data_IF_340615621047
#
_entry.id   IF_340615621047
#
_cell.length_a   1.000
_cell.length_b   1.000
_cell.length_c   1.000
_cell.angle_alpha   90.00
_cell.angle_beta   90.00
_cell.angle_gamma   90.00
#
_symmetry.space_group_name_H-M   'P 1'
#
loop_
_entity.id
_entity.type
_entity.pdbx_description
1 polymer ?
#
# COMPACT_ATOMS: atom_id res chain seq x y z
N UNK A 1 48.75 -19.49 38.13
CA UNK A 1 48.37 -18.13 37.84
C UNK A 1 47.72 -18.52 36.39
N UNK A 2 46.24 -18.84 36.46
CA UNK A 2 45.54 -18.82 35.79
C UNK A 2 43.81 -17.99 35.32
N UNK A 3 43.80 -16.89 35.89
CA UNK A 3 42.82 -15.76 36.78
C UNK A 3 43.02 -14.85 35.69
N UNK A 4 44.24 -14.62 34.96
CA UNK A 4 44.12 -13.70 33.85
C UNK A 4 43.10 -13.68 32.51
N UNK A 5 43.04 -14.97 32.32
CA UNK A 5 42.37 -15.65 31.09
C UNK A 5 40.59 -15.66 31.20
N UNK A 6 40.38 -16.10 32.26
CA UNK A 6 38.97 -15.95 32.67
C UNK A 6 38.50 -14.07 32.79
N UNK A 7 39.16 -12.92 33.53
CA UNK A 7 38.69 -12.17 33.37
C UNK A 7 38.38 -11.30 31.58
N UNK A 8 39.35 -11.94 30.95
CA UNK A 8 39.26 -11.65 29.44
C UNK A 8 38.25 -11.96 28.93
N UNK A 9 37.81 -13.24 29.03
CA UNK A 9 36.76 -14.04 28.34
C UNK A 9 35.46 -13.47 28.83
N UNK A 10 35.06 -13.12 30.49
CA UNK A 10 34.27 -12.29 30.82
C UNK A 10 34.00 -10.86 30.06
N UNK A 11 35.15 -10.40 29.36
CA UNK A 11 35.20 -8.67 29.30
C UNK A 11 35.06 -8.96 27.94
N UNK A 12 35.11 -9.75 27.25
CA UNK A 12 34.74 -10.51 25.72
C UNK A 12 33.61 -10.69 25.61
N UNK A 13 33.01 -11.70 25.99
CA UNK A 13 31.56 -12.02 26.25
C UNK A 13 30.39 -10.81 27.16
N UNK A 14 30.81 -9.64 28.15
CA UNK A 14 30.23 -8.34 27.78
C UNK A 14 30.50 -7.36 26.39
N UNK A 15 31.25 -7.54 25.65
CA UNK A 15 31.26 -6.44 24.63
C UNK A 15 30.56 -7.26 23.88
N UNK A 16 30.43 -8.74 23.49
CA UNK A 16 29.66 -9.38 22.71
C UNK A 16 28.01 -8.79 23.17
N UNK A 17 27.50 -9.06 24.17
CA UNK A 17 26.74 -8.96 24.71
C UNK A 17 26.18 -7.31 24.37
N UNK A 18 26.20 -6.40 24.50
CA UNK A 18 26.56 -5.01 24.64
C UNK A 18 26.32 -5.10 23.05
N UNK A 19 27.17 -5.29 22.26
CA UNK A 19 26.97 -5.31 20.71
C UNK A 19 25.82 -5.98 20.12
N UNK A 20 25.41 -7.10 20.41
CA UNK A 20 24.07 -7.73 20.23
C UNK A 20 22.89 -7.33 20.85
N UNK A 21 22.42 -6.37 22.15
CA UNK A 21 21.63 -5.27 22.14
C UNK A 21 21.53 -4.25 21.69
N UNK A 22 22.66 -3.80 21.05
CA UNK A 22 22.75 -2.33 20.33
C UNK A 22 22.49 -2.86 18.79
N UNK A 23 23.00 -4.30 18.40
CA UNK A 23 22.39 -5.06 17.32
C UNK A 23 20.55 -4.66 16.81
N UNK A 24 20.63 -5.39 17.69
CA UNK A 24 18.84 -5.83 18.09
C UNK A 24 18.28 -4.80 17.48
N UNK A 25 18.22 -3.75 18.89
CA UNK A 25 17.75 -2.20 18.81
C UNK A 25 17.88 -1.60 17.31
N UNK A 26 19.11 -1.59 16.63
CA UNK A 26 19.05 -1.00 15.52
C UNK A 26 18.39 -1.75 13.87
N UNK A 27 18.25 -3.11 14.15
CA UNK A 27 17.00 -4.14 13.44
C UNK A 27 16.10 -3.54 13.53
N UNK A 28 15.28 -3.41 14.76
CA UNK A 28 13.93 -3.07 15.20
C UNK A 28 13.41 -1.59 14.93
N UNK A 29 14.33 -1.22 15.38
CA UNK A 29 14.17 0.28 15.30
C UNK A 29 14.27 1.27 13.97
N UNK A 30 14.12 0.48 12.47
CA UNK A 30 13.52 1.07 11.27
C UNK A 30 12.32 1.61 11.20
N UNK A 31 11.74 2.36 11.65
CA UNK A 31 10.21 3.03 11.63
C UNK A 31 10.32 3.09 9.84
N UNK A 32 9.72 2.18 9.12
CA UNK A 32 9.47 2.77 7.60
C UNK A 32 8.84 4.04 8.07
N UNK A 33 9.20 5.01 7.14
CA UNK A 33 8.75 6.53 6.90
C UNK A 33 7.72 5.88 6.37
N UNK A 34 6.82 5.97 6.31
CA UNK A 34 5.30 5.92 5.46
C UNK A 34 3.95 5.98 6.22
N UNK A 35 4.20 6.80 7.41
CA UNK A 35 2.91 6.59 8.43
C UNK A 35 1.89 7.63 7.36
N UNK A 36 1.52 7.51 6.19
CA UNK A 36 0.29 7.07 5.55
C UNK A 36 -0.60 6.72 6.34
N UNK A 37 -1.13 7.74 7.45
CA UNK A 37 -2.43 7.13 8.52
C UNK A 37 -3.67 6.57 7.84
N UNK A 38 -3.31 5.50 8.03
CA UNK A 38 -4.90 4.41 6.95
C UNK A 38 -6.22 5.21 7.49
N UNK A 39 -6.12 4.97 8.57
CA UNK A 39 -7.35 5.81 10.15
C UNK A 39 -7.84 7.28 8.56
N UNK A 40 -6.52 8.10 8.36
CA UNK A 40 -7.49 8.86 7.52
C UNK A 40 -7.44 8.52 6.31
N UNK A 41 -6.79 7.78 5.45
CA UNK A 41 -7.66 7.32 3.95
C UNK A 41 -9.25 6.41 4.40
N UNK A 42 -9.26 5.99 5.20
CA UNK A 42 -10.67 4.58 5.23
C UNK A 42 -11.69 6.51 5.32
N UNK A 43 -11.38 7.24 6.45
CA UNK A 43 -12.19 8.01 7.00
C UNK A 43 -12.66 9.25 5.35
N UNK A 44 -11.32 9.35 4.51
CA UNK A 44 -11.76 10.05 2.87
C UNK A 44 -12.76 8.97 2.24
N UNK A 45 -12.06 7.80 2.28
CA UNK A 45 -13.23 6.92 1.09
C UNK A 45 -14.32 6.83 1.61
N UNK A 46 -14.75 6.68 3.41
CA UNK A 46 -16.06 7.20 3.57
C UNK A 46 -16.66 8.35 3.50
N UNK A 47 -16.05 9.59 3.50
CA UNK A 47 -16.84 10.75 3.13
C UNK A 47 -17.08 11.64 2.32
N UNK A 48 -16.15 10.59 0.65
CA UNK A 48 -16.65 10.95 -0.39
C UNK A 48 -18.63 10.30 -0.49
N UNK A 49 -18.70 9.48 -0.17
CA UNK A 49 -20.11 9.12 -0.34
C UNK A 49 -21.46 9.45 0.69
N UNK A 50 -20.96 10.90 1.27
CA UNK A 50 -21.95 11.71 2.17
C UNK A 50 -22.24 13.16 1.51
N UNK A 51 -21.79 13.29 0.77
CA UNK A 51 -21.64 14.80 0.01
C UNK A 51 -22.55 14.91 -1.74
N UNK A 52 -23.68 13.87 -2.06
CA UNK A 52 -24.00 14.08 -2.69
C UNK A 52 -25.52 14.27 -2.22
N UNK A 53 -25.57 15.58 -0.98
CA UNK A 53 -27.11 16.18 -1.17
C UNK A 53 -27.00 17.59 -0.54
N UNK A 54 -26.19 19.08 -1.18
CA UNK A 54 -26.51 19.97 -0.93
C UNK A 54 -25.04 20.99 -0.91
N UNK A 55 -25.03 21.77 -1.64
CA UNK A 55 -25.39 23.13 -1.53
C UNK A 55 -24.95 23.97 -2.78
N UNK A 56 -25.15 25.02 -2.96
CA UNK A 56 -24.92 25.80 -4.12
C UNK A 56 -23.88 26.95 -3.78
N UNK A 57 -22.81 27.36 -4.84
CA UNK A 57 -23.03 28.63 -4.40
C UNK A 57 -21.45 29.01 -3.44
N UNK A 58 -20.48 28.86 -4.20
CA UNK A 58 -18.94 29.93 -4.44
C UNK A 58 -17.99 29.71 -5.24
N UNK A 59 -18.15 30.70 -6.56
CA UNK A 59 -17.24 31.65 -7.30
C UNK A 59 -15.87 31.03 -6.75
N UNK A 60 -14.77 30.70 -7.38
CA UNK A 60 -13.45 30.92 -7.54
C UNK A 60 -12.92 30.45 -9.03
N UNK A 61 -13.26 32.26 -9.24
CA UNK A 61 -12.81 32.39 -11.30
C UNK A 61 -11.39 32.35 -10.89
N UNK A 62 -10.35 31.46 -11.43
CA UNK A 62 -9.10 31.77 -11.53
C UNK A 62 -8.94 32.82 -12.49
N UNK A 63 -8.43 33.63 -12.73
CA UNK A 63 -8.00 34.56 -13.74
C UNK A 63 -6.36 33.80 -14.09
N UNK A 64 -6.41 33.48 -15.34
CA UNK A 64 -5.48 33.49 -16.41
C UNK A 64 -5.02 34.35 -16.90
N UNK A 65 -4.09 34.45 -16.58
CA UNK A 65 -2.53 35.33 -16.84
C UNK A 65 -2.09 35.28 -17.99
N UNK A 66 -2.48 35.86 -19.51
CA UNK A 66 -1.98 35.59 -20.63
C UNK A 66 -0.85 35.91 -20.85
N UNK A 67 0.63 35.07 -20.49
CA UNK A 67 1.34 34.90 -21.15
C UNK A 67 1.67 34.56 -22.23
N UNK A 68 1.86 34.70 -23.46
CA UNK A 68 2.15 34.44 -25.01
C UNK A 68 3.55 34.35 -24.77
N UNK A 69 4.37 33.33 -25.51
CA UNK A 69 5.35 33.46 -26.12
C UNK A 69 6.63 32.81 -25.60
N UNK A 70 6.96 31.14 -26.46
CA UNK A 70 8.01 31.04 -26.58
C UNK A 70 8.96 29.55 -26.25
N UNK A 71 9.01 29.25 -27.04
CA UNK A 71 9.76 27.83 -27.02
C UNK A 71 9.60 26.36 -26.31
N UNK A 72 8.41 26.20 -26.86
CA UNK A 72 8.42 24.21 -26.44
C UNK A 72 8.33 23.25 -28.23
N UNK A 73 9.14 23.11 -28.47
CA UNK A 73 9.01 22.39 -30.13
C UNK A 73 8.21 21.18 -29.87
N UNK A 74 7.15 21.26 -30.67
CA UNK A 74 6.46 19.84 -30.23
C UNK A 74 7.31 18.25 -30.52
N UNK A 75 7.71 17.95 -29.11
CA UNK A 75 8.24 16.48 -29.27
C UNK A 75 6.94 15.45 -29.46
N UNK A 76 6.36 15.86 -31.16
CA UNK A 76 5.15 14.39 -31.33
C UNK A 76 5.77 13.56 -31.58
N UNK A 77 6.47 12.76 -31.17
CA UNK A 77 7.25 11.26 -31.63
C UNK A 77 7.56 10.60 -30.83
N UNK A 78 6.92 10.79 -29.68
CA UNK A 78 6.97 9.57 -28.74
C UNK A 78 5.51 8.95 -28.09
N UNK A 79 4.58 9.69 -28.52
CA UNK A 79 3.34 9.73 -27.24
C UNK A 79 2.68 8.70 -27.96
N UNK A 80 2.69 8.33 -29.26
CA UNK A 80 1.46 7.89 -29.93
C UNK A 80 1.76 5.61 -29.73
N UNK A 81 2.61 5.71 -29.20
CA UNK A 81 2.51 4.03 -28.53
C UNK A 81 1.94 3.14 -27.35
N UNK A 82 1.58 4.49 -26.43
CA UNK A 82 0.84 4.05 -25.32
C UNK A 82 -0.43 4.36 -25.31
N UNK A 83 -1.17 4.92 -26.12
CA UNK A 83 -2.30 5.40 -26.22
C UNK A 83 -3.46 4.96 -27.30
N UNK A 84 -2.79 3.17 -27.32
CA UNK A 84 -3.60 2.45 -27.57
C UNK A 84 -4.00 1.04 -26.98
N UNK A 85 -3.01 1.57 -25.71
CA UNK A 85 -3.41 0.06 -24.45
C UNK A 85 -4.54 0.01 -23.86
N UNK A 86 -5.50 -1.31 -24.21
CA UNK A 86 -6.65 -1.27 -23.46
C UNK A 86 -6.63 -0.73 -21.88
N UNK A 87 -5.17 -0.78 -21.53
CA UNK A 87 -5.28 0.18 -20.28
C UNK A 87 -5.80 1.65 -20.14
N UNK A 88 -4.95 1.75 -20.95
CA UNK A 88 -4.91 3.26 -20.64
C UNK A 88 -6.61 3.40 -21.79
N UNK A 89 -7.45 3.37 -22.52
CA UNK A 89 -8.92 3.42 -22.74
C UNK A 89 -9.56 3.25 -21.38
N UNK A 90 -9.36 2.08 -20.66
CA UNK A 90 -9.57 1.98 -19.49
C UNK A 90 -10.01 3.24 -17.96
N UNK A 91 -8.56 3.60 -18.20
CA UNK A 91 -8.52 4.75 -17.48
C UNK A 91 -8.77 6.02 -18.03
N UNK A 92 -8.85 6.09 -19.09
CA UNK A 92 -9.61 7.23 -19.54
C UNK A 92 -10.99 7.30 -19.10
N UNK A 93 -11.88 6.30 -19.49
CA UNK A 93 -12.92 5.84 -18.69
C UNK A 93 -13.54 6.29 -17.47
N UNK A 94 -12.26 5.74 -17.00
CA UNK A 94 -12.33 6.00 -14.95
C UNK A 94 -12.16 7.43 -15.10
N UNK A 95 -11.30 8.24 -15.31
CA UNK A 95 -10.52 9.55 -15.14
C UNK A 95 -12.03 10.51 -15.71
N UNK A 96 -12.85 10.03 -16.29
CA UNK A 96 -13.93 10.87 -17.03
C UNK A 96 -15.06 10.55 -16.13
N UNK A 97 -15.08 9.12 -15.44
CA UNK A 97 -16.17 9.22 -14.63
C UNK A 97 -16.06 9.82 -12.99
N UNK A 98 -14.90 9.80 -13.08
CA UNK A 98 -14.23 10.36 -11.63
C UNK A 98 -13.05 11.41 -11.69
N UNK A 99 -13.07 12.44 -11.57
CA UNK A 99 -12.31 13.69 -11.86
C UNK A 99 -11.30 13.70 -10.88
N UNK A 100 -11.39 13.05 -10.00
CA UNK A 100 -10.51 13.18 -8.47
C UNK A 100 -9.31 12.06 -8.86
N UNK A 101 -9.85 11.31 -9.57
CA UNK A 101 -8.53 9.68 -9.95
C UNK A 101 -7.80 9.98 -10.49
N UNK A 102 -6.48 10.00 -9.52
CA UNK A 102 -5.17 9.90 -10.02
C UNK A 102 -4.40 8.36 -10.37
N UNK A 103 -4.26 7.51 -11.37
CA UNK A 103 -3.42 6.29 -11.56
C UNK A 103 -2.65 6.32 -10.71
N UNK A 104 -1.66 7.02 -10.52
CA UNK A 104 -0.05 7.00 -9.44
C UNK A 104 -0.49 7.29 -8.02
N UNK A 105 -1.21 8.08 -7.48
CA UNK A 105 -2.09 7.69 -6.50
C UNK A 105 -2.60 6.63 -6.07
N UNK A 106 -3.71 6.08 -7.32
CA UNK A 106 -4.19 4.71 -6.77
C UNK A 106 -3.02 3.91 -6.47
N UNK A 107 -2.18 3.84 -7.13
CA UNK A 107 -1.19 2.62 -6.99
C UNK A 107 -0.58 3.00 -5.67
N UNK A 108 0.04 3.94 -5.54
CA UNK A 108 0.64 4.14 -3.84
C UNK A 108 -0.52 4.12 -2.68
N UNK A 109 -2.02 4.19 -3.38
CA UNK A 109 -2.79 3.50 -1.95
C UNK A 109 -3.64 2.28 -2.45
N UNK A 110 -3.33 1.42 -2.81
CA UNK A 110 -3.58 -0.18 -3.59
C UNK A 110 -2.07 -1.10 -2.87
N UNK A 111 -1.27 -0.30 -3.00
CA UNK A 111 0.29 -0.79 -1.85
C UNK A 111 -0.14 -0.99 -0.39
N UNK A 112 -0.53 0.36 0.40
CA UNK A 112 -0.85 0.50 1.56
C UNK A 112 -2.15 -0.40 1.98
N UNK A 113 -3.01 -0.51 1.00
CA UNK A 113 -3.99 -1.29 1.17
C UNK A 113 -3.43 -2.48 1.25
N UNK A 114 -2.99 -3.16 0.32
CA UNK A 114 -2.81 -4.65 0.13
C UNK A 114 -1.69 -5.40 1.32
N UNK A 115 -1.00 -4.36 1.71
CA UNK A 115 0.15 -4.58 2.95
C UNK A 115 -0.86 -4.48 4.22
N UNK A 116 -1.75 -3.25 4.80
CA UNK A 116 -2.61 -3.45 5.56
C UNK A 116 -3.46 -4.92 5.50
N UNK A 117 -4.41 -5.21 4.76
CA UNK A 117 -5.13 -7.02 4.33
C UNK A 117 -4.14 -7.42 4.85
N UNK A 118 -2.97 -7.83 4.17
CA UNK A 118 -1.88 -9.04 4.40
C UNK A 118 -1.63 -9.22 5.95
N UNK A 119 -1.37 -7.92 6.86
CA UNK A 119 -0.89 -7.49 8.25
C UNK A 119 -2.52 -8.33 8.98
N UNK A 120 -3.17 -7.41 8.60
CA UNK A 120 -4.51 -8.40 9.15
C UNK A 120 -4.73 -9.27 9.43
N UNK A 121 -4.84 -10.32 7.70
CA UNK A 121 -4.65 -11.89 7.65
C UNK A 121 -4.01 -12.24 8.18
N UNK A 122 -2.92 -11.77 9.08
CA UNK A 122 -1.29 -12.49 9.38
C UNK A 122 -1.74 -12.54 10.99
N UNK A 123 -2.12 -11.70 11.33
CA UNK A 123 -2.52 -11.17 12.79
C UNK A 123 -3.81 -11.90 12.91
N UNK A 124 -4.93 -12.47 12.25
CA UNK A 124 -6.11 -12.11 12.76
C UNK A 124 -7.09 -11.56 12.87
N UNK A 125 -6.89 -10.43 12.33
CA UNK A 125 -8.06 -8.89 12.72
C UNK A 125 -9.16 -9.39 11.77
N UNK A 126 -10.04 -9.99 11.50
CA UNK A 126 -10.89 -9.96 10.37
C UNK A 126 -11.92 -8.76 10.37
N UNK A 127 -12.13 -7.71 11.65
CA UNK A 127 -12.48 -6.45 11.72
C UNK A 127 -11.69 -5.65 10.82
N UNK A 128 -10.75 -5.47 10.56
CA UNK A 128 -9.96 -4.78 10.06
C UNK A 128 -10.16 -4.88 8.74
N UNK A 129 -10.30 -6.49 7.88
CA UNK A 129 -10.43 -6.36 6.63
C UNK A 129 -11.67 -6.26 6.28
N UNK A 130 -12.59 -6.38 7.32
CA UNK A 130 -14.36 -6.20 6.50
C UNK A 130 -14.43 -4.96 5.77
N UNK A 131 -14.16 -3.63 6.06
CA UNK A 131 -14.42 -2.38 5.27
C UNK A 131 -13.25 -2.65 3.93
N UNK A 132 -12.67 -3.66 3.58
CA UNK A 132 -11.35 -2.97 2.83
C UNK A 132 -11.68 -4.24 1.38
N UNK A 133 -12.42 -5.52 2.00
CA UNK A 133 -12.74 -6.54 1.04
C UNK A 133 -14.26 -6.65 0.76
N UNK A 134 -14.86 -6.88 -0.72
CA UNK A 134 -16.08 -7.43 -0.88
C UNK A 134 -16.37 -8.68 0.40
N UNK A 135 -17.66 -8.86 0.12
CA UNK A 135 -18.26 -9.37 1.14
C UNK A 135 -17.74 -11.12 1.04
N UNK A 136 -17.64 -11.54 -0.36
CA UNK A 136 -17.06 -12.98 -0.81
C UNK A 136 -15.84 -13.28 -0.75
N UNK A 137 -14.76 -12.13 -0.70
CA UNK A 137 -13.16 -12.37 -0.14
C UNK A 137 -13.48 -12.62 1.12
N UNK A 138 -14.00 -11.66 1.83
CA UNK A 138 -14.44 -11.27 3.54
C UNK A 138 -14.22 -12.81 4.04
N UNK A 139 -14.99 -12.97 3.34
CA UNK A 139 -15.94 -14.76 3.90
C UNK A 139 -14.89 -16.08 3.78
N UNK A 140 -14.22 -15.99 2.88
CA UNK A 140 -12.89 -17.26 2.59
C UNK A 140 -11.86 -16.60 3.43
N UNK A 141 -11.62 -15.41 3.75
CA UNK A 141 -10.74 -15.28 4.42
C UNK A 141 -10.80 -15.57 6.09
N UNK A 142 -12.09 -14.98 6.44
CA UNK A 142 -12.47 -15.19 7.76
C UNK A 142 -12.81 -16.67 7.90
N UNK A 143 -12.65 -17.63 6.88
CA UNK A 143 -13.10 -18.76 6.90
C UNK A 143 -11.69 -19.37 6.89
N UNK A 144 -10.30 -18.88 6.76
CA UNK A 144 -9.20 -19.45 6.34
C UNK A 144 -8.64 -19.26 7.94
N UNK A 145 -9.07 -17.62 8.56
CA UNK A 145 -8.39 -17.52 9.83
C UNK A 145 -8.92 -18.72 11.20
N UNK A 146 -10.15 -18.42 11.10
CA UNK A 146 -11.06 -19.58 12.06
C UNK A 146 -10.41 -21.11 12.09
N UNK A 147 -9.90 -21.83 10.61
CA UNK A 147 -9.62 -23.12 10.53
C UNK A 147 -8.25 -23.01 10.79
N UNK A 148 -7.24 -21.47 10.79
CA UNK A 148 -5.99 -21.99 11.23
C UNK A 148 -5.83 -21.77 13.07
N UNK A 149 -7.27 -20.64 13.57
CA UNK A 149 -7.25 -20.77 14.80
C UNK A 149 -7.70 -21.63 16.07
N UNK A 150 -8.36 -22.44 14.98
CA UNK A 150 -8.98 -24.08 15.25
C UNK A 150 -7.73 -25.09 15.27
N UNK A 151 -6.57 -25.08 14.82
CA UNK A 151 -5.60 -25.81 14.43
C UNK A 151 -4.55 -25.60 15.49
N UNK A 152 -4.65 -24.22 16.01
CA UNK A 152 -3.95 -23.82 17.07
C UNK A 152 -2.15 -23.67 16.20
N UNK A 153 -2.27 -23.90 14.76
CA UNK A 153 -0.77 -23.92 13.64
C UNK A 153 -0.43 -22.27 13.94
N UNK A 154 0.13 -22.10 14.47
CA UNK A 154 1.33 -20.98 14.63
C UNK A 154 2.20 -20.98 13.41
N UNK A 155 1.68 -21.18 11.68
CA UNK A 155 2.67 -21.17 10.86
C UNK A 155 2.73 -19.36 10.16
N UNK A 156 3.83 -18.93 10.75
CA UNK A 156 4.00 -17.64 10.32
C UNK A 156 4.45 -17.55 9.07
N UNK A 157 3.45 -17.40 7.85
CA UNK A 157 4.39 -17.10 6.71
C UNK A 157 4.01 -15.10 6.75
N UNK A 158 5.24 -14.50 7.51
CA UNK A 158 5.26 -13.31 7.35
C UNK A 158 5.91 -12.70 6.12
N UNK A 159 5.07 -12.36 5.62
CA UNK A 159 5.33 -11.66 4.23
C UNK A 159 6.27 -10.00 4.49
N UNK A 160 7.57 -9.60 4.00
CA UNK A 160 8.70 -9.30 4.47
C UNK A 160 8.23 -7.68 3.98
N UNK A 161 7.70 -7.44 2.30
CA UNK A 161 7.17 -6.56 2.22
C UNK A 161 7.15 -6.33 0.63
N UNK A 162 6.03 -5.38 -0.05
CA UNK A 162 6.05 -5.34 -1.79
C UNK A 162 7.42 -4.33 -2.12
N UNK A 163 7.99 -5.16 -3.14
CA UNK A 163 9.08 -4.55 -4.31
C UNK A 163 8.40 -3.71 -4.94
N UNK A 164 7.22 -4.33 -5.79
CA UNK A 164 6.85 -3.56 -7.11
C UNK A 164 5.13 -3.83 -7.45
N UNK A 165 4.72 -2.32 -7.25
CA UNK A 165 3.15 -2.61 -7.81
C UNK A 165 2.84 -1.56 -9.26
N UNK A 166 2.56 -2.73 -10.31
CA UNK A 166 2.42 -2.63 -11.93
C UNK A 166 1.05 -2.62 -12.15
N UNK A 167 0.51 -1.34 -12.82
CA UNK A 167 -0.84 -1.58 -13.31
C UNK A 167 -1.10 -2.55 -14.43
N UNK A 168 -2.38 -3.68 -14.46
CA UNK A 168 -2.03 -4.45 -15.78
C UNK A 168 -3.29 -4.20 -16.52
N UNK A 169 -4.58 -3.73 -15.53
CA UNK A 169 -5.51 -3.97 -16.82
C UNK A 169 -6.55 -2.94 -15.46
N UNK A 170 -7.16 -2.06 -16.33
CA UNK A 170 -8.59 -1.00 -15.78
C UNK A 170 -9.86 -1.00 -16.66
N UNK A 171 -10.93 -1.13 -16.16
CA UNK A 171 -12.13 -1.55 -17.02
C UNK A 171 -13.21 -1.11 -15.86
N UNK A 172 -14.19 -0.37 -16.84
CA UNK A 172 -14.97 0.34 -15.69
C UNK A 172 -16.63 -0.36 -16.21
N UNK A 173 -17.50 -1.31 -15.40
CA UNK A 173 -18.13 -2.08 -15.96
C UNK A 173 -19.66 -1.08 -14.79
N UNK A 174 -19.82 -0.51 -16.12
CA UNK A 174 -21.48 0.69 -15.76
C UNK A 174 -21.05 1.95 -15.10
N UNK A 175 -20.70 1.13 -13.43
CA UNK A 175 -20.73 2.44 -12.56
C UNK A 175 -19.45 2.00 -11.89
N UNK A 176 -19.21 1.06 -11.74
CA UNK A 176 -17.55 0.22 -10.79
C UNK A 176 -16.46 0.47 -11.50
N UNK A 177 -15.72 0.78 -11.32
CA UNK A 177 -14.00 0.48 -12.01
C UNK A 177 -13.76 -0.89 -11.25
N UNK A 178 -13.39 -1.36 -12.22
CA UNK A 178 -12.21 -2.59 -11.66
C UNK A 178 -11.00 -2.45 -12.35
N UNK A 179 -10.18 -2.55 -11.45
CA UNK A 179 -8.34 -2.10 -11.81
C UNK A 179 -7.88 -3.47 -11.16
N UNK A 180 -7.16 -4.45 -12.13
CA UNK A 180 -6.01 -4.85 -12.20
C UNK A 180 -4.69 -4.65 -11.44
N UNK A 181 -4.50 -4.38 -10.43
CA UNK A 181 -2.58 -4.48 -9.97
C UNK A 181 -2.15 -5.99 -9.47
N UNK A 182 -0.90 -5.40 -10.45
CA UNK A 182 0.35 -6.91 -9.89
C UNK A 182 1.00 -6.45 -8.82
N UNK A 183 1.31 -7.34 -7.74
CA UNK A 183 2.44 -6.56 -7.07
C UNK A 183 3.38 -7.94 -6.94
N UNK A 184 4.69 -7.29 -6.67
CA UNK A 184 5.81 -8.25 -6.40
C UNK A 184 6.47 -8.29 -5.14
N UNK A 185 6.13 -9.22 -4.04
CA UNK A 185 6.64 -8.94 -3.31
C UNK A 185 7.87 -10.00 -2.71
N UNK A 186 8.32 -9.72 -1.51
CA UNK A 186 9.35 -10.97 -0.86
C UNK A 186 8.76 -11.29 0.01
N UNK A 187 8.87 -12.66 0.53
CA UNK A 187 7.79 -13.82 1.74
C UNK A 187 9.09 -14.00 2.29
N UNK A 188 8.99 -14.17 4.15
CA UNK A 188 9.94 -15.20 4.21
C UNK A 188 9.29 -16.03 4.86
N UNK A 189 9.88 -17.50 5.18
CA UNK A 189 8.95 -18.44 5.19
C UNK A 189 10.49 -18.74 7.01
N UNK A 190 9.93 -18.67 7.62
CA UNK A 190 10.11 -18.64 9.13
C UNK A 190 9.76 -20.42 9.84
N UNK A 191 10.44 -21.42 9.62
CA UNK A 191 10.12 -22.79 10.18
C UNK A 191 10.45 -23.08 11.59
#
# INVERSE_FOLDING_TARGET
MNDGFQFFDIILFAMIAVFLILRLRSVLGRRDGHEGNFSDFINRLSQNNKDKEGTAGNDNIFHLDKQDDEDFKPAAATIEEEEQSPLLAGLRAIAAADSDFDPDEFISGARIAFEYILGAYASGDSKALKPLLSSEVFANFEKSIRDREEAKQTMEETLVGIRKADLVEAEMEGAIAQITVKFVSDQVHAL
#
